data_IF_817410271401
#
_entry.id   IF_817410271401
#
_cell.length_a   1.000
_cell.length_b   1.000
_cell.length_c   1.000
_cell.angle_alpha   90.00
_cell.angle_beta   90.00
_cell.angle_gamma   90.00
#
_symmetry.space_group_name_H-M   'P 1'
#
loop_
_entity.id
_entity.type
_entity.pdbx_description
1 polymer ?
#
# COMPACT_ATOMS: atom_id res chain seq x y z
N UNK A 1 12.98 9.98 -7.49
CA UNK A 1 12.81 8.72 -5.95
C UNK A 1 13.43 7.64 -6.55
N UNK A 2 13.91 7.04 -5.44
CA UNK A 2 14.75 5.71 -5.82
C UNK A 2 13.94 4.37 -6.67
N UNK A 3 12.58 4.43 -5.98
CA UNK A 3 11.66 3.49 -6.17
C UNK A 3 11.03 3.08 -7.75
N UNK A 4 10.73 3.94 -8.57
CA UNK A 4 10.41 3.36 -10.36
C UNK A 4 11.67 4.23 -10.83
N UNK A 5 12.71 4.86 -10.37
CA UNK A 5 13.87 5.19 -11.24
C UNK A 5 15.02 4.09 -11.34
N UNK A 6 14.76 2.78 -10.07
CA UNK A 6 15.92 1.73 -9.95
C UNK A 6 14.73 0.56 -11.25
N UNK A 7 13.93 0.57 -10.89
CA UNK A 7 12.91 -0.29 -11.64
C UNK A 7 11.88 0.33 -12.49
N UNK A 8 11.78 1.26 -13.50
CA UNK A 8 10.47 1.57 -13.50
C UNK A 8 9.67 0.88 -14.83
N UNK A 9 8.89 -0.61 -14.36
CA UNK A 9 7.64 -1.05 -14.56
C UNK A 9 6.47 0.07 -14.58
N UNK A 10 5.38 -0.67 -15.09
CA UNK A 10 4.34 0.16 -15.02
C UNK A 10 3.26 -0.32 -13.49
N UNK A 11 3.53 -1.55 -13.28
CA UNK A 11 3.36 -1.96 -11.50
C UNK A 11 4.18 -0.52 -10.50
N UNK A 12 5.23 -0.53 -10.54
CA UNK A 12 6.10 0.62 -10.24
C UNK A 12 6.01 1.32 -10.03
N UNK A 13 5.08 1.96 -11.51
CA UNK A 13 4.63 3.74 -11.16
C UNK A 13 3.10 3.96 -11.03
N UNK A 14 2.34 2.80 -11.03
CA UNK A 14 1.16 2.76 -10.10
C UNK A 14 1.86 2.47 -8.96
N UNK A 15 2.25 2.04 -8.54
CA UNK A 15 2.50 1.60 -6.90
C UNK A 15 2.83 3.48 -6.57
N UNK A 16 3.66 3.95 -6.77
CA UNK A 16 4.32 5.33 -7.00
C UNK A 16 3.03 6.39 -6.69
N UNK A 17 2.09 5.95 -7.85
CA UNK A 17 0.91 7.26 -7.86
C UNK A 17 0.40 6.39 -6.44
N UNK A 18 -0.10 5.21 -5.71
CA UNK A 18 -0.84 4.77 -4.39
C UNK A 18 0.00 5.71 -3.37
N UNK A 19 1.20 4.94 -3.60
CA UNK A 19 1.93 5.09 -1.93
C UNK A 19 1.97 6.43 -1.90
N UNK A 20 2.68 7.11 -3.03
CA UNK A 20 3.89 8.38 -2.47
C UNK A 20 2.69 10.18 -3.34
N UNK A 21 1.59 9.41 -4.12
CA UNK A 21 1.06 10.53 -4.35
C UNK A 21 -0.18 11.06 -3.70
N UNK A 22 0.07 12.54 -3.30
CA UNK A 22 -0.54 13.16 -1.79
C UNK A 22 -1.42 12.74 -1.70
N UNK A 23 -1.72 13.02 0.02
CA UNK A 23 -2.67 12.32 0.22
C UNK A 23 -3.97 13.83 1.32
N UNK A 24 -4.35 14.20 0.31
CA UNK A 24 -4.96 15.11 0.49
C UNK A 24 -6.82 15.14 0.51
N UNK A 25 -7.04 14.33 -0.30
CA UNK A 25 -8.58 13.01 -0.34
C UNK A 25 -8.68 11.88 -0.71
N UNK A 26 -9.10 10.98 -0.55
CA UNK A 26 -8.85 9.94 -0.99
C UNK A 26 -9.01 9.37 -2.12
N UNK A 27 -9.22 10.35 -2.80
CA UNK A 27 -10.11 10.31 -4.34
C UNK A 27 -9.18 9.60 -5.16
N UNK A 28 -7.67 9.37 -5.55
CA UNK A 28 -6.85 8.74 -6.46
C UNK A 28 -6.88 7.51 -5.59
N UNK A 29 -7.25 6.66 -4.72
CA UNK A 29 -7.35 5.78 -4.29
C UNK A 29 -8.56 5.34 -5.08
N UNK A 30 -10.18 6.10 -4.73
CA UNK A 30 -11.34 5.67 -5.79
C UNK A 30 -11.40 5.48 -7.02
N UNK A 31 -10.40 6.61 -7.67
CA UNK A 31 -9.97 6.44 -9.14
C UNK A 31 -9.26 5.80 -9.45
N UNK A 32 -8.52 4.70 -8.93
CA UNK A 32 -7.41 3.53 -9.23
C UNK A 32 -8.46 2.13 -8.84
N UNK A 33 -9.22 2.23 -7.85
CA UNK A 33 -10.55 0.86 -8.03
C UNK A 33 -11.08 1.20 -9.32
N UNK A 34 -12.24 2.18 -9.39
CA UNK A 34 -13.02 2.85 -10.58
C UNK A 34 -12.27 2.60 -11.90
N UNK A 35 -11.09 2.48 -11.79
CA UNK A 35 -9.75 1.89 -13.30
C UNK A 35 -9.53 0.71 -12.85
N UNK A 36 -9.90 -0.21 -11.76
CA UNK A 36 -9.77 -1.63 -11.99
C UNK A 36 -11.33 -2.29 -12.09
N UNK A 37 -12.47 -1.11 -12.45
CA UNK A 37 -13.69 -2.09 -12.45
C UNK A 37 -13.94 -1.79 -13.83
N UNK A 38 -13.48 -0.83 -14.84
CA UNK A 38 -13.60 -0.63 -16.28
C UNK A 38 -13.42 -1.78 -16.71
N UNK A 39 -14.98 -2.21 -17.66
CA UNK A 39 -14.71 -3.11 -18.37
C UNK A 39 -14.20 -2.45 -19.40
N UNK A 40 -12.61 -4.00 -20.10
CA UNK A 40 -11.68 -3.72 -21.23
C UNK A 40 -12.09 -4.29 -22.47
N UNK A 41 -13.55 -4.61 -22.78
CA UNK A 41 -13.88 -5.11 -24.12
C UNK A 41 -14.49 -4.19 -24.88
N UNK A 42 -14.44 -2.87 -24.73
CA UNK A 42 -14.83 -1.76 -25.55
C UNK A 42 -14.25 -0.42 -26.15
N UNK A 43 -14.33 0.44 -25.87
CA UNK A 43 -13.71 1.37 -26.67
C UNK A 43 -12.48 2.04 -25.36
N UNK A 44 -11.31 2.39 -26.02
CA UNK A 44 -10.34 2.76 -24.94
C UNK A 44 -10.82 4.48 -24.17
N UNK A 45 -12.15 5.36 -25.04
CA UNK A 45 -12.68 6.40 -24.59
C UNK A 45 -14.13 5.89 -23.32
N UNK A 46 -13.62 6.27 -22.17
CA UNK A 46 -14.71 6.34 -21.03
C UNK A 46 -15.29 7.37 -20.60
N UNK A 47 -16.31 7.64 -20.87
CA UNK A 47 -17.38 8.83 -20.77
C UNK A 47 -16.95 9.09 -18.85
N UNK A 48 -17.38 10.39 -18.58
CA UNK A 48 -17.05 10.96 -17.36
C UNK A 48 -18.30 10.48 -16.17
N UNK A 49 -19.83 9.93 -16.82
CA UNK A 49 -20.70 9.52 -16.39
C UNK A 49 -20.42 8.29 -16.25
N UNK A 50 -20.08 7.45 -17.18
CA UNK A 50 -19.36 5.79 -16.58
C UNK A 50 -18.41 6.06 -15.72
N UNK A 51 -17.37 6.62 -15.64
CA UNK A 51 -16.48 6.67 -15.08
C UNK A 51 -16.98 7.24 -12.96
N UNK A 52 -18.17 7.98 -13.27
CA UNK A 52 -18.41 8.25 -11.78
C UNK A 52 -19.09 7.58 -11.15
N UNK A 53 -19.66 6.80 -11.80
CA UNK A 53 -20.17 5.22 -11.02
C UNK A 53 -19.27 4.66 -10.61
N UNK A 54 -18.91 4.11 -10.82
CA UNK A 54 -17.65 3.21 -9.88
C UNK A 54 -16.68 3.72 -8.81
N UNK A 55 -16.21 5.15 -9.59
CA UNK A 55 -15.74 6.11 -8.57
C UNK A 55 -16.15 6.40 -7.43
N UNK A 56 -17.48 6.96 -7.33
CA UNK A 56 -18.56 7.15 -6.58
C UNK A 56 -18.75 6.08 -5.79
N UNK A 57 -18.91 5.13 -5.84
CA UNK A 57 -19.76 4.26 -4.94
C UNK A 57 -18.18 3.39 -4.26
N UNK A 58 -17.16 3.34 -4.54
CA UNK A 58 -15.93 3.45 -3.92
C UNK A 58 -15.61 4.27 -2.49
N UNK A 59 -16.22 5.19 -2.99
CA UNK A 59 -15.98 6.15 -2.02
C UNK A 59 -16.83 6.58 -0.87
N UNK A 60 -18.48 6.57 -1.69
CA UNK A 60 -19.78 5.58 -0.91
C UNK A 60 -19.64 4.79 0.35
N UNK A 61 -19.02 3.41 -0.38
CA UNK A 61 -18.73 2.61 0.89
C UNK A 61 -18.16 2.77 1.78
N UNK A 62 -16.70 3.46 1.31
CA UNK A 62 -15.68 3.95 2.21
C UNK A 62 -15.91 5.11 3.36
N UNK A 63 -17.20 5.79 2.94
CA UNK A 63 -17.56 6.92 3.92
C UNK A 63 -18.23 6.31 5.11
N UNK A 64 -18.84 5.14 4.97
CA UNK A 64 -20.06 4.60 6.09
C UNK A 64 -19.33 3.95 7.32
N UNK A 65 -17.87 3.85 7.01
CA UNK A 65 -16.92 2.90 8.21
C UNK A 65 -15.72 4.41 8.36
N UNK A 66 -15.11 5.09 7.43
CA UNK A 66 -14.59 6.05 7.73
C UNK A 66 -15.06 7.33 7.23
N UNK A 67 -15.70 7.79 8.05
CA UNK A 67 -16.05 9.22 7.63
C UNK A 67 -15.68 10.54 6.85
N UNK A 68 -14.01 10.85 7.45
CA UNK A 68 -13.17 11.71 6.54
C UNK A 68 -12.24 10.96 6.06
N UNK A 69 -12.79 11.47 4.54
CA UNK A 69 -12.04 11.57 3.44
C UNK A 69 -11.44 12.18 2.75
N UNK A 70 -11.27 13.38 3.45
CA UNK A 70 -9.89 14.83 2.79
C UNK A 70 -9.55 15.55 4.00
N UNK A 71 -8.46 15.82 4.01
CA UNK A 71 -8.18 16.74 5.22
C UNK A 71 -9.00 17.95 5.18
N UNK A 72 -9.62 18.69 4.42
CA UNK A 72 -10.44 20.07 4.34
C UNK A 72 -11.45 19.58 5.14
N UNK A 73 -12.39 20.73 6.05
CA UNK A 73 -13.16 20.59 6.97
C UNK A 73 -14.67 20.27 5.95
N UNK A 74 -14.87 20.92 4.92
CA UNK A 74 -15.76 20.66 4.07
C UNK A 74 -15.45 19.91 2.59
N UNK A 75 -16.73 19.31 1.64
CA UNK A 75 -15.78 18.99 0.99
C UNK A 75 -17.67 18.79 0.02
N UNK A 76 -18.14 19.30 -0.77
CA UNK A 76 -19.58 19.22 -1.30
C UNK A 76 -19.86 17.80 -1.88
N UNK A 77 -18.60 17.67 -3.03
CA UNK A 77 -18.82 16.14 -3.61
C UNK A 77 -18.79 15.16 -2.16
N UNK A 78 -18.11 14.97 -1.41
CA UNK A 78 -18.02 13.89 -0.32
C UNK A 78 -19.49 13.99 0.52
N UNK A 79 -20.09 15.17 0.73
CA UNK A 79 -21.41 15.68 1.45
C UNK A 79 -22.54 15.01 -0.06
N UNK A 80 -22.22 15.26 -1.24
CA UNK A 80 -23.25 14.22 -1.60
C UNK A 80 -22.93 13.27 -1.97
N UNK A 81 -21.74 12.08 -1.37
CA UNK A 81 -21.83 10.88 -1.43
C UNK A 81 -22.49 10.68 0.08
N UNK A 82 -22.19 11.02 1.26
CA UNK A 82 -22.73 11.17 2.45
C UNK A 82 -24.51 10.72 2.45
N UNK A 83 -25.15 12.02 1.47
CA UNK A 83 -26.75 12.22 1.25
C UNK A 83 -27.19 10.75 0.33
N UNK A 84 -26.24 10.29 -0.50
CA UNK A 84 -26.52 9.02 -1.35
C UNK A 84 -26.87 7.88 -0.28
N UNK A 85 -25.70 7.73 0.68
CA UNK A 85 -25.28 6.12 1.43
C UNK A 85 -26.86 6.46 2.29
N UNK A 86 -27.57 8.24 2.84
CA UNK A 86 -28.20 8.25 3.59
C UNK A 86 -29.57 8.03 2.73
N UNK A 87 -29.74 7.69 1.72
CA UNK A 87 -31.17 7.84 0.30
C UNK A 87 -31.66 8.87 0.18
N UNK A 88 -31.21 9.93 0.42
CA UNK A 88 -31.39 11.62 -0.04
C UNK A 88 -31.56 12.05 -1.28
N UNK A 89 -30.77 11.61 -2.66
CA UNK A 89 -30.44 11.26 -3.64
C UNK A 89 -30.27 10.81 -4.24
N UNK A 90 -30.81 10.92 -5.91
CA UNK A 90 -31.17 9.48 -6.40
C UNK A 90 -29.28 8.90 -6.79
N UNK A 91 -29.13 7.92 -7.39
CA UNK A 91 -28.10 7.70 -8.80
C UNK A 91 -27.56 8.16 -9.32
N UNK A 92 -28.54 9.40 -10.14
CA UNK A 92 -28.19 10.59 -11.48
C UNK A 92 -27.92 11.28 -10.65
N UNK A 93 -28.68 11.72 -9.28
CA UNK A 93 -27.92 13.26 -8.81
C UNK A 93 -26.27 12.70 -7.96
N UNK A 94 -26.05 11.66 -7.23
CA UNK A 94 -24.84 11.20 -7.10
C UNK A 94 -23.57 11.31 -8.70
N UNK A 95 -24.15 10.63 -9.66
CA UNK A 95 -23.16 10.65 -10.72
C UNK A 95 -23.17 12.31 -11.04
N UNK A 96 -24.17 13.25 -11.16
CA UNK A 96 -23.91 14.97 -11.53
C UNK A 96 -23.26 15.19 -11.11
N UNK A 97 -23.02 15.09 -9.38
CA UNK A 97 -22.52 15.63 -8.15
C UNK A 97 -20.68 15.54 -8.80
N UNK A 98 -20.38 14.09 -9.11
CA UNK A 98 -18.96 13.51 -9.23
C UNK A 98 -19.25 14.31 -10.40
N UNK A 99 -19.78 13.69 -11.61
CA UNK A 99 -19.05 14.42 -12.70
C UNK A 99 -18.50 16.18 -12.91
N UNK A 100 -19.30 17.08 -11.82
CA UNK A 100 -19.00 18.36 -11.59
C UNK A 100 -17.94 18.59 -10.28
N UNK A 101 -18.23 17.86 -9.28
CA UNK A 101 -16.91 18.02 -8.67
C UNK A 101 -15.84 16.90 -8.27
N UNK A 102 -16.34 15.64 -8.33
CA UNK A 102 -15.34 14.63 -7.65
C UNK A 102 -14.28 15.04 -8.54
N UNK A 103 -13.88 14.92 -10.02
CA UNK A 103 -13.45 15.09 -11.04
C UNK A 103 -12.58 16.61 -11.16
N UNK A 104 -12.81 17.24 -10.40
CA UNK A 104 -12.30 18.45 -10.29
C UNK A 104 -10.68 18.70 -10.27
N UNK A 105 -10.21 17.71 -9.93
CA UNK A 105 -8.75 17.80 -8.90
C UNK A 105 -7.75 16.42 -9.45
N UNK A 106 -8.39 15.62 -9.05
CA UNK A 106 -8.29 14.19 -9.20
C UNK A 106 -7.21 13.38 -10.65
N UNK A 107 -8.09 13.98 -11.78
CA UNK A 107 -7.86 13.65 -13.52
C UNK A 107 -6.22 14.35 -13.53
N UNK A 108 -6.53 15.37 -12.56
CA UNK A 108 -5.08 16.51 -13.25
C UNK A 108 -4.36 15.90 -12.20
N UNK A 109 -3.98 15.36 -11.10
CA UNK A 109 -3.37 14.63 -10.67
C UNK A 109 -3.28 14.05 -9.93
N UNK A 110 -3.57 12.68 -10.77
CA UNK A 110 -3.38 11.66 -10.74
C UNK A 110 -1.70 10.82 -11.10
N UNK A 111 -1.38 11.58 -12.34
CA UNK A 111 -0.02 11.22 -12.47
C UNK A 111 1.28 11.46 -12.04
N UNK A 112 -0.10 12.55 -11.19
CA UNK A 112 1.57 13.54 -10.42
C UNK A 112 1.92 13.22 -8.79
N UNK A 113 3.72 12.55 -9.02
CA UNK A 113 4.12 12.12 -7.36
C UNK A 113 5.22 12.72 -7.21
N UNK A 114 5.16 13.27 -5.96
CA UNK A 114 5.96 14.34 -5.44
C UNK A 114 5.94 15.25 -6.18
N UNK A 115 6.64 16.21 -6.71
CA UNK A 115 7.12 17.37 -7.73
C UNK A 115 7.00 17.26 -9.14
N UNK A 116 6.34 16.06 -9.50
CA UNK A 116 6.26 15.88 -11.27
C UNK A 116 5.85 14.97 -11.28
N UNK A 117 5.27 15.05 -12.79
CA UNK A 117 4.49 13.82 -13.12
C UNK A 117 5.65 12.51 -13.90
N UNK A 118 4.90 11.51 -13.80
CA UNK A 118 5.36 10.04 -14.34
C UNK A 118 5.84 10.35 -15.45
N UNK A 119 6.52 9.06 -16.08
CA UNK A 119 7.03 9.25 -17.15
C UNK A 119 6.06 8.73 -18.04
N UNK A 120 4.70 7.59 -17.48
CA UNK A 120 3.98 6.89 -18.00
C UNK A 120 2.73 7.14 -17.53
N UNK A 121 1.97 7.71 -18.71
CA UNK A 121 0.28 7.83 -18.32
C UNK A 121 -0.22 6.59 -18.79
N UNK A 122 -1.36 6.05 -17.63
CA UNK A 122 -2.19 4.98 -17.70
C UNK A 122 -3.75 5.46 -18.68
N UNK A 123 -4.14 7.51 -18.18
CA UNK A 123 -5.32 7.55 -19.32
C UNK A 123 -4.98 8.79 -19.72
N UNK A 124 -5.27 9.43 -20.82
CA UNK A 124 -5.79 10.75 -21.37
C UNK A 124 -7.00 11.41 -20.65
N UNK A 125 -6.38 12.69 -20.07
CA UNK A 125 -7.22 13.27 -19.92
C UNK A 125 -8.36 14.28 -20.82
N UNK A 126 -9.47 13.72 -21.24
CA UNK A 126 -10.29 14.26 -22.45
C UNK A 126 -11.62 15.08 -22.13
N UNK A 127 -11.34 15.55 -20.72
CA UNK A 127 -12.74 16.04 -20.73
C UNK A 127 -13.06 17.21 -21.31
N UNK A 128 -12.65 17.71 -21.96
CA UNK A 128 -12.80 19.04 -22.35
C UNK A 128 -12.88 19.08 -24.37
N UNK A 129 -12.61 17.91 -24.53
CA UNK A 129 -12.92 17.32 -25.94
C UNK A 129 -13.96 16.05 -26.28
N UNK A 130 -13.50 15.15 -25.15
CA UNK A 130 -14.54 14.13 -25.36
C UNK A 130 -15.57 13.87 -23.91
N UNK A 131 -15.28 14.64 -23.58
CA UNK A 131 -16.45 14.45 -21.92
C UNK A 131 -15.94 13.18 -20.94
N UNK A 132 -14.77 12.59 -21.22
CA UNK A 132 -14.32 11.42 -20.84
C UNK A 132 -12.79 11.55 -20.19
N UNK A 133 -12.66 9.87 -20.02
CA UNK A 133 -10.73 9.87 -20.23
C UNK A 133 -10.58 9.09 -21.33
N UNK A 134 -9.56 8.99 -21.91
CA UNK A 134 -8.57 7.94 -22.77
C UNK A 134 -7.78 6.53 -22.39
N UNK A 135 -8.05 5.50 -22.25
CA UNK A 135 -7.10 4.52 -21.85
C UNK A 135 -6.01 4.98 -22.37
N UNK A 136 -5.03 4.32 -21.89
CA UNK A 136 -3.87 4.33 -22.76
C UNK A 136 -3.38 2.69 -22.85
N UNK A 137 -2.24 2.61 -23.95
CA UNK A 137 -1.66 1.05 -24.24
C UNK A 137 -0.86 1.21 -22.81
N UNK A 138 -0.55 1.59 -21.89
CA UNK A 138 0.35 1.67 -21.06
C UNK A 138 -0.64 0.94 -19.79
N UNK A 139 -2.13 1.29 -20.08
CA UNK A 139 -2.85 1.14 -18.90
C UNK A 139 -3.51 -0.72 -19.52
N UNK A 140 -3.43 -0.70 -20.35
CA UNK A 140 -3.74 -2.09 -20.80
C UNK A 140 -3.01 -3.18 -20.41
N UNK A 141 -1.75 -2.83 -20.96
CA UNK A 141 -0.52 -3.41 -20.88
C UNK A 141 0.23 -3.98 -19.25
N UNK A 142 -0.29 -2.88 -18.56
CA UNK A 142 -0.72 -2.80 -17.03
C UNK A 142 -1.59 -4.39 -16.36
N UNK A 143 -2.33 -4.21 -17.29
CA UNK A 143 -3.83 -5.09 -16.73
C UNK A 143 -3.22 -6.73 -17.02
N UNK A 144 -1.98 -6.73 -18.21
CA UNK A 144 -1.43 -7.90 -17.95
C UNK A 144 -0.57 -8.55 -17.56
N UNK A 145 -0.13 -7.82 -17.20
CA UNK A 145 0.95 -7.96 -16.05
C UNK A 145 0.78 -8.65 -14.68
N UNK A 146 1.27 -9.95 -14.41
CA UNK A 146 1.46 -10.55 -12.96
C UNK A 146 1.15 -10.29 -12.02
N UNK A 147 1.71 -9.07 -11.88
CA UNK A 147 1.50 -8.46 -10.50
C UNK A 147 -0.15 -7.30 -10.35
N UNK A 148 -0.47 -7.16 -11.44
CA UNK A 148 -1.86 -6.20 -11.63
C UNK A 148 -2.72 -6.97 -10.49
N UNK A 149 -3.12 -7.98 -10.42
CA UNK A 149 -4.02 -8.60 -9.52
C UNK A 149 -3.52 -8.59 -8.08
N UNK A 150 -2.71 -8.19 -7.48
CA UNK A 150 -2.26 -7.57 -6.53
C UNK A 150 -2.55 -5.90 -5.79
N UNK A 151 -2.43 -5.23 -7.01
CA UNK A 151 -2.48 -3.76 -7.27
C UNK A 151 -3.92 -3.21 -6.09
N UNK A 152 -4.82 -4.38 -6.15
CA UNK A 152 -6.33 -4.01 -6.15
C UNK A 152 -5.60 -3.83 -4.60
N UNK A 153 -5.76 -5.00 -4.61
CA UNK A 153 -5.24 -5.22 -2.48
C UNK A 153 -4.19 -4.26 -2.09
N UNK A 154 -3.51 -3.72 -2.44
CA UNK A 154 -2.05 -2.84 -2.27
C UNK A 154 -2.72 -1.13 -2.21
N UNK A 155 -3.96 -1.08 -3.08
CA UNK A 155 -4.97 0.27 -3.14
C UNK A 155 -6.01 0.62 -1.93
N UNK A 156 -6.37 -0.63 -1.64
CA UNK A 156 -7.63 -0.72 -0.72
C UNK A 156 -6.73 -0.58 0.81
N UNK A 157 -5.78 -1.38 0.95
CA UNK A 157 -4.51 -1.54 2.25
C UNK A 157 -3.99 -0.19 2.84
N UNK A 158 -4.12 0.51 1.28
CA UNK A 158 -3.53 1.59 1.53
C UNK A 158 -4.05 3.15 1.79
N UNK A 159 -5.22 2.77 1.13
CA UNK A 159 -6.50 4.22 1.12
C UNK A 159 -6.85 3.76 3.00
N UNK A 160 -7.28 2.80 3.28
CA UNK A 160 -7.80 2.02 4.99
C UNK A 160 -6.91 2.65 5.93
N UNK A 161 -5.61 2.84 5.56
CA UNK A 161 -4.06 2.78 6.35
C UNK A 161 -4.36 4.71 6.59
N UNK A 162 -4.03 5.52 5.44
CA UNK A 162 -5.05 6.57 5.05
C UNK A 162 -5.96 7.05 5.82
N UNK A 163 -7.22 6.64 5.91
CA UNK A 163 -8.40 6.78 6.89
C UNK A 163 -8.00 6.82 8.07
N UNK A 164 -7.45 5.79 8.71
CA UNK A 164 -7.00 5.54 9.82
C UNK A 164 -6.15 6.60 10.47
N UNK A 165 -5.35 7.03 9.77
CA UNK A 165 -4.23 7.88 10.31
C UNK A 165 -5.35 9.29 10.09
N UNK A 166 -6.42 9.61 9.56
CA UNK A 166 -7.35 11.30 9.47
C UNK A 166 -8.15 10.44 10.79
N UNK A 167 -8.46 9.61 10.75
CA UNK A 167 -9.94 9.22 12.05
C UNK A 167 -9.48 9.56 13.36
N UNK A 168 -8.10 9.02 14.01
CA UNK A 168 -7.44 9.43 14.96
C UNK A 168 -7.48 10.89 15.42
N UNK A 169 -7.40 11.98 14.79
CA UNK A 169 -7.57 12.88 14.95
C UNK A 169 -6.46 13.34 15.27
N UNK A 170 -5.33 12.83 16.18
CA UNK A 170 -4.19 12.87 16.15
C UNK A 170 -3.06 13.30 15.59
N UNK A 171 -1.96 14.40 15.75
CA UNK A 171 -0.55 14.75 15.22
C UNK A 171 -0.25 12.97 14.42
N UNK A 172 0.10 12.84 13.37
CA UNK A 172 -0.10 11.91 12.52
C UNK A 172 1.56 10.85 12.96
N UNK A 173 2.14 11.83 13.48
CA UNK A 173 3.54 11.38 14.26
C UNK A 173 3.41 10.26 15.71
N UNK A 174 1.93 10.31 16.40
CA UNK A 174 1.85 9.77 17.02
C UNK A 174 0.79 7.99 16.94
N UNK A 175 0.47 8.02 16.12
CA UNK A 175 -0.25 6.95 15.20
C UNK A 175 0.57 5.38 15.15
N UNK A 176 0.02 5.03 15.92
CA UNK A 176 0.60 3.21 16.67
C UNK A 176 0.20 2.72 15.18
N UNK A 177 0.68 2.20 14.64
CA UNK A 177 0.27 0.30 14.09
C UNK A 177 0.74 -0.60 14.47
N UNK A 178 0.01 -1.37 14.75
CA UNK A 178 0.83 -2.69 15.50
C UNK A 178 0.65 -3.76 14.47
N UNK A 179 0.70 -4.92 14.99
CA UNK A 179 0.57 -6.04 14.04
C UNK A 179 -0.02 -7.38 15.06
N UNK A 180 -1.03 -8.07 14.71
CA UNK A 180 -1.55 -9.06 14.95
C UNK A 180 -1.08 -10.27 14.12
N UNK A 181 -0.42 -11.22 14.80
CA UNK A 181 -0.15 -12.21 14.41
C UNK A 181 -0.85 -13.56 14.33
N UNK A 182 -2.04 -13.42 15.20
CA UNK A 182 -3.36 -14.79 15.00
C UNK A 182 -4.00 -14.40 13.80
N UNK A 183 -4.25 -12.93 13.64
CA UNK A 183 -5.27 -12.25 12.64
C UNK A 183 -4.34 -11.99 11.26
N UNK A 184 -2.64 -12.11 11.39
CA UNK A 184 -2.49 -11.58 10.42
C UNK A 184 -2.56 -9.82 9.87
N UNK A 185 -3.37 -9.17 10.79
CA UNK A 185 -3.66 -7.94 10.30
C UNK A 185 -2.58 -6.82 11.09
N UNK A 186 -2.88 -5.39 10.65
CA UNK A 186 -2.47 -4.73 10.95
C UNK A 186 -3.47 -3.78 11.69
N UNK A 187 -3.20 -3.65 12.96
CA UNK A 187 -4.07 -3.04 13.45
C UNK A 187 -3.95 -1.33 14.51
N UNK A 188 -4.81 -0.43 15.32
CA UNK A 188 -4.44 0.04 15.76
C UNK A 188 -4.82 0.57 17.26
N UNK A 189 -4.99 1.12 18.19
CA UNK A 189 -5.45 1.13 19.24
C UNK A 189 -5.95 2.96 19.24
N UNK A 190 -7.07 2.92 19.64
CA UNK A 190 -7.81 4.54 19.63
C UNK A 190 -8.11 4.60 20.79
N UNK A 191 -8.04 5.51 22.15
CA UNK A 191 -9.14 5.45 23.40
C UNK A 191 -9.06 3.92 24.05
N UNK A 192 -8.03 3.42 24.69
CA UNK A 192 -8.02 1.69 24.80
C UNK A 192 -8.92 0.71 23.16
N UNK A 193 -9.47 0.89 22.52
CA UNK A 193 -10.08 0.41 21.41
C UNK A 193 -9.00 -0.13 20.98
N UNK A 194 -8.92 -1.80 19.88
CA UNK A 194 -8.61 -1.78 19.10
C UNK A 194 -8.97 -2.13 17.61
N UNK A 195 -8.76 -1.37 17.11
CA UNK A 195 -9.46 -1.32 15.79
C UNK A 195 -8.18 -1.79 14.28
N UNK A 196 -8.78 -2.69 13.91
CA UNK A 196 -8.36 -3.73 12.58
C UNK A 196 -8.24 -2.26 11.31
N UNK A 197 -6.87 -2.10 10.32
CA UNK A 197 -6.62 -1.44 9.88
C UNK A 197 -7.11 -2.34 8.43
N UNK A 198 -6.31 -3.34 8.13
CA UNK A 198 -6.01 -3.88 7.09
C UNK A 198 -5.04 -5.20 7.21
N UNK A 199 -4.99 -6.32 6.59
CA UNK A 199 -4.09 -7.23 6.08
C UNK A 199 -2.85 -6.70 6.23
N UNK A 200 -1.57 -7.47 6.39
CA UNK A 200 -0.23 -7.18 6.85
C UNK A 200 -0.25 -7.19 5.22
N UNK A 201 0.00 -8.44 4.48
CA UNK A 201 0.19 -8.71 3.33
C UNK A 201 0.25 -7.57 2.25
N UNK A 202 -1.26 -7.15 2.17
CA UNK A 202 -1.85 -6.00 1.48
C UNK A 202 -1.28 -4.38 1.76
N UNK A 203 -0.80 -4.32 2.87
CA UNK A 203 0.00 -3.61 3.43
C UNK A 203 1.51 -3.22 3.24
N UNK A 204 2.00 -4.25 2.94
CA UNK A 204 3.66 -4.52 2.95
C UNK A 204 3.89 -4.86 1.58
N UNK A 205 3.00 -5.39 0.82
CA UNK A 205 3.27 -5.93 -0.54
C UNK A 205 3.95 -4.65 -2.05
N UNK A 206 3.11 -3.92 -1.93
CA UNK A 206 3.38 -2.33 -2.79
C UNK A 206 5.05 -1.82 -2.41
N UNK A 207 5.52 -2.25 -1.47
CA UNK A 207 6.84 -1.92 -0.54
C UNK A 207 7.85 -3.18 -0.93
N UNK A 208 7.52 -4.44 -1.60
CA UNK A 208 8.30 -5.41 -1.63
C UNK A 208 7.85 -5.25 -3.24
N UNK A 209 7.21 -4.54 -4.14
CA UNK A 209 7.13 -4.61 -5.24
C UNK A 209 6.53 -6.63 -5.54
N UNK A 210 5.26 -6.90 -5.25
CA UNK A 210 4.90 -8.10 -5.22
C UNK A 210 5.90 -8.94 -5.57
N UNK A 211 7.24 -8.91 -4.48
CA UNK A 211 8.18 -10.11 -4.74
C UNK A 211 8.28 -10.57 -3.35
N UNK A 212 8.47 -11.47 -2.58
CA UNK A 212 9.55 -12.56 -2.15
C UNK A 212 10.72 -11.83 -1.43
N UNK A 213 10.72 -10.57 -0.25
CA UNK A 213 11.82 -10.40 0.36
C UNK A 213 13.23 -10.80 0.42
N UNK A 214 12.63 -12.28 0.45
CA UNK A 214 14.39 -13.42 0.19
C UNK A 214 14.92 -13.72 -0.85
N UNK A 215 13.93 -14.72 -1.75
CA UNK A 215 14.46 -14.86 -3.07
C UNK A 215 13.94 -14.13 -4.26
N UNK A 216 13.27 -13.03 -4.21
CA UNK A 216 13.01 -12.20 -5.06
C UNK A 216 11.79 -12.98 -6.09
N UNK A 217 11.17 -14.27 -5.59
CA UNK A 217 10.07 -14.97 -6.60
C UNK A 217 8.80 -14.24 -6.16
N UNK A 218 8.27 -14.12 -7.88
CA UNK A 218 6.58 -13.64 -7.19
C UNK A 218 6.02 -13.92 -6.48
N UNK A 219 5.10 -13.20 -5.99
CA UNK A 219 4.04 -13.88 -4.62
C UNK A 219 2.69 -12.94 -4.93
N UNK A 220 1.83 -13.85 -4.68
CA UNK A 220 0.28 -13.44 -4.40
C UNK A 220 -0.33 -12.75 -3.01
N UNK A 221 -1.51 -12.01 -3.13
CA UNK A 221 -1.91 -11.68 -1.98
C UNK A 221 -3.35 -12.08 -2.33
N UNK A 222 -3.84 -13.11 -2.94
CA UNK A 222 -5.42 -13.45 -3.55
C UNK A 222 -5.57 -15.16 -2.89
N UNK A 223 -6.27 -14.81 -2.49
CA UNK A 223 -6.73 -15.91 -1.42
C UNK A 223 -7.17 -17.19 -2.08
N UNK A 224 -6.08 -17.90 -1.31
CA UNK A 224 -6.01 -19.84 -2.33
C UNK A 224 -4.90 -20.02 -3.08
N UNK A 225 -4.62 -18.80 -3.65
CA UNK A 225 -3.13 -18.70 -4.49
C UNK A 225 -2.27 -19.83 -4.28
N UNK A 226 -1.33 -20.36 -4.88
CA UNK A 226 -0.23 -21.32 -4.75
C UNK A 226 1.22 -20.73 -4.34
N UNK A 227 0.92 -19.39 -4.69
CA UNK A 227 1.97 -18.17 -4.36
C UNK A 227 1.58 -17.31 -3.49
N UNK A 228 0.29 -17.58 -2.64
CA UNK A 228 0.31 -16.65 -1.61
C UNK A 228 1.23 -16.32 -0.57
N UNK A 229 1.29 -15.28 -0.40
CA UNK A 229 2.71 -14.68 0.25
C UNK A 229 2.10 -14.77 1.71
N UNK A 230 3.41 -15.80 2.18
CA UNK A 230 3.26 -15.71 4.00
C UNK A 230 4.01 -14.19 5.18
N UNK A 231 3.57 -13.94 5.66
CA UNK A 231 4.21 -12.89 6.61
C UNK A 231 5.16 -13.29 7.13
N UNK A 232 6.34 -13.39 7.47
CA UNK A 232 7.32 -13.64 7.97
C UNK A 232 8.23 -12.51 9.19
N UNK A 233 8.46 -12.57 10.04
CA UNK A 233 9.32 -11.89 10.91
C UNK A 233 10.71 -12.02 10.50
N UNK A 234 11.31 -11.17 9.99
CA UNK A 234 12.92 -10.81 9.67
C UNK A 234 13.62 -11.46 10.65
N UNK A 235 13.65 -10.96 12.11
CA UNK A 235 14.10 -11.43 13.20
C UNK A 235 13.05 -12.37 13.65
N UNK A 236 13.35 -13.89 13.43
CA UNK A 236 12.77 -14.79 14.37
C UNK A 236 11.77 -14.90 15.98
N UNK A 237 10.29 -15.26 15.55
CA UNK A 237 10.15 -14.72 16.76
C UNK A 237 10.49 -15.87 17.56
N UNK A 238 11.52 -16.80 17.68
CA UNK A 238 12.26 -17.69 18.79
C UNK A 238 13.17 -16.83 19.51
N UNK A 239 13.57 -15.44 18.96
CA UNK A 239 14.22 -14.48 19.57
C UNK A 239 13.45 -13.21 20.66
N UNK A 240 12.37 -13.51 20.63
CA UNK A 240 11.25 -12.75 21.54
C UNK A 240 11.82 -12.36 22.98
N UNK A 241 12.41 -13.18 23.58
CA UNK A 241 12.74 -12.80 24.91
C UNK A 241 14.14 -11.83 24.98
N UNK A 242 14.64 -11.69 23.99
CA UNK A 242 15.90 -11.18 23.71
C UNK A 242 15.81 -9.93 22.99
N UNK A 243 14.45 -10.40 22.10
CA UNK A 243 14.31 -9.06 21.03
C UNK A 243 13.14 -7.92 21.12
N UNK A 244 13.25 -7.14 21.96
CA UNK A 244 12.26 -6.01 22.30
C UNK A 244 11.25 -5.83 21.06
N UNK A 245 9.69 -5.38 21.14
CA UNK A 245 9.48 -5.66 19.51
C UNK A 245 9.32 -6.32 18.71
N UNK A 246 9.05 -7.42 18.66
CA UNK A 246 9.44 -8.09 17.85
C UNK A 246 8.02 -8.77 16.49
N UNK A 247 6.99 -8.23 16.79
CA UNK A 247 5.89 -7.86 16.02
C UNK A 247 5.75 -6.29 15.28
N UNK A 248 7.07 -5.35 15.71
CA UNK A 248 7.25 -4.52 14.55
C UNK A 248 7.16 -4.50 13.53
N UNK A 249 6.49 -3.53 12.81
CA UNK A 249 6.49 -3.25 11.34
C UNK A 249 8.16 -3.32 10.53
N UNK A 250 8.60 -2.91 11.32
CA UNK A 250 9.97 -3.19 10.70
C UNK A 250 10.58 -4.33 10.37
N UNK A 251 10.14 -5.16 11.34
CA UNK A 251 10.47 -6.95 11.22
C UNK A 251 9.78 -7.62 10.61
N UNK A 252 8.44 -7.19 9.76
CA UNK A 252 7.90 -7.87 9.12
C UNK A 252 7.94 -7.80 8.02
N UNK A 253 7.98 -9.19 6.82
CA UNK A 253 8.09 -8.99 5.62
C UNK A 253 7.40 -10.25 4.84
N UNK A 254 6.86 -10.01 3.67
CA UNK A 254 6.56 -11.06 2.50
C UNK A 254 6.99 -11.63 2.34
N UNK A 255 6.57 -13.03 2.38
CA UNK A 255 7.77 -14.31 2.21
C UNK A 255 7.04 -15.27 1.09
N UNK A 256 7.57 -15.92 -0.10
CA UNK A 256 6.91 -16.96 -0.41
C UNK A 256 7.21 -18.42 0.09
N UNK A 257 6.54 -18.79 0.25
CA UNK A 257 6.28 -20.34 1.09
C UNK A 257 7.77 -20.80 1.13
N UNK A 258 8.24 -21.34 0.01
CA UNK A 258 9.44 -22.11 0.36
C UNK A 258 10.50 -21.22 0.93
N UNK A 259 10.66 -19.93 1.11
CA UNK A 259 11.71 -19.17 1.63
C UNK A 259 11.09 -18.92 3.52
N UNK A 260 9.64 -19.23 3.57
CA UNK A 260 9.51 -19.06 4.93
C UNK A 260 9.07 -20.39 5.40
N UNK A 261 8.89 -21.09 4.81
CA UNK A 261 7.85 -22.79 5.42
C UNK A 261 9.50 -23.68 5.27
N UNK A 262 9.23 -24.70 6.57
CA UNK A 262 10.02 -26.47 5.92
C UNK A 262 11.69 -25.97 6.74
N UNK A 263 12.25 -27.11 6.68
CA UNK A 263 13.27 -27.23 7.32
C UNK A 263 14.57 -26.46 6.62
N UNK A 264 13.96 -26.32 4.80
CA UNK A 264 15.10 -25.74 4.01
C UNK A 264 14.89 -24.38 4.10
N UNK A 265 13.77 -23.07 4.46
CA UNK A 265 13.53 -22.26 4.42
C UNK A 265 14.10 -22.01 5.99
N UNK A 266 13.90 -20.71 6.47
CA UNK A 266 14.41 -19.75 7.07
C UNK A 266 14.06 -20.17 8.36
N UNK A 267 13.11 -20.65 8.91
CA UNK A 267 12.25 -21.06 10.15
C UNK A 267 12.96 -20.51 11.37
N UNK A 268 13.77 -20.61 12.13
CA UNK A 268 14.18 -20.24 13.42
C UNK A 268 15.54 -19.27 13.02
N UNK A 269 16.14 -19.89 11.84
CA UNK A 269 17.16 -19.04 11.60
C UNK A 269 17.26 -17.61 11.12
N UNK A 270 18.49 -17.13 11.75
CA UNK A 270 18.75 -15.63 11.12
C UNK A 270 19.23 -15.41 9.95
N UNK A 271 18.80 -14.55 9.06
CA UNK A 271 18.61 -14.01 7.95
C UNK A 271 20.34 -13.30 7.71
N UNK A 272 20.87 -13.41 6.81
CA UNK A 272 22.54 -13.34 6.35
C UNK A 272 22.91 -11.85 6.72
N UNK A 273 23.79 -11.02 6.55
CA UNK A 273 23.82 -9.82 6.97
C UNK A 273 23.98 -9.18 5.67
N UNK A 274 23.52 -9.69 4.46
CA UNK A 274 23.04 -9.53 3.07
C UNK A 274 21.53 -9.05 3.01
N UNK A 275 20.99 -9.83 3.69
CA UNK A 275 19.72 -9.65 3.58
C UNK A 275 19.10 -8.48 4.90
N UNK A 276 19.75 -8.58 6.06
CA UNK A 276 19.91 -7.49 7.07
C UNK A 276 20.36 -6.04 6.36
N UNK A 277 21.09 -5.55 5.27
CA UNK A 277 21.08 -4.78 4.53
C UNK A 277 19.88 -3.77 3.83
N UNK A 278 19.45 -5.26 3.21
CA UNK A 278 17.73 -5.56 2.57
C UNK A 278 17.12 -5.11 3.29
N UNK A 279 16.82 -5.34 3.89
CA UNK A 279 15.29 -5.11 5.27
C UNK A 279 15.86 -3.07 5.92
N UNK A 280 17.12 -2.87 6.12
CA UNK A 280 17.33 -1.42 5.94
C UNK A 280 16.59 -0.61 4.81
N UNK A 281 17.06 -1.13 3.51
CA UNK A 281 16.66 -0.16 2.43
C UNK A 281 15.15 -0.08 2.58
N UNK A 282 14.91 -1.34 2.44
CA UNK A 282 13.28 -1.54 2.29
C UNK A 282 12.65 -0.72 3.43
N UNK A 283 13.02 -0.39 5.25
CA UNK A 283 12.32 0.08 5.94
C UNK A 283 12.82 1.71 5.88
N UNK A 284 14.24 1.57 5.24
CA UNK A 284 14.21 3.44 4.84
C UNK A 284 13.22 3.93 3.63
N UNK A 285 12.94 2.81 2.62
CA UNK A 285 12.00 2.70 1.76
C UNK A 285 10.55 3.38 2.29
N UNK A 286 10.14 2.72 3.15
CA UNK A 286 8.67 2.96 3.61
C UNK A 286 8.80 4.02 4.46
N UNK A 287 9.98 4.56 5.11
CA UNK A 287 9.72 5.89 5.62
C UNK A 287 9.95 7.04 4.48
N UNK A 288 10.16 6.80 3.33
CA UNK A 288 10.04 7.61 1.88
C UNK A 288 8.31 8.19 1.88
N UNK A 289 7.43 7.43 1.88
CA UNK A 289 6.08 7.20 2.11
C UNK A 289 5.33 7.98 3.10
N UNK A 290 4.11 8.31 2.55
CA UNK A 290 3.45 8.88 3.33
C UNK A 290 2.75 8.28 4.22
N UNK A 291 2.56 8.70 5.76
CA UNK A 291 1.47 8.18 6.95
C UNK A 291 0.73 7.53 6.95
N UNK A 292 0.00 6.31 7.36
CA UNK A 292 1.16 6.10 9.01
C UNK A 292 2.23 5.15 9.12
N UNK A 293 2.69 4.50 8.15
CA UNK A 293 3.73 3.14 8.71
C UNK A 293 5.06 3.89 8.37
N UNK A 294 5.50 5.19 7.92
CA UNK A 294 6.52 5.98 8.11
C UNK A 294 6.36 6.22 9.65
N UNK A 295 5.32 6.94 10.47
CA UNK A 295 5.84 7.50 11.87
C UNK A 295 5.83 6.11 12.86
N UNK A 296 5.27 4.84 12.38
CA UNK A 296 5.39 3.96 12.75
C UNK A 296 6.70 3.52 12.97
N UNK A 297 7.67 3.46 11.89
CA UNK A 297 9.06 3.18 11.67
C UNK A 297 9.79 4.10 12.16
N UNK A 298 9.77 5.18 11.83
CA UNK A 298 10.78 6.28 12.68
C UNK A 298 10.37 6.19 14.30
N UNK A 299 9.32 5.96 15.13
CA UNK A 299 8.84 5.52 16.42
C UNK A 299 9.74 4.22 17.18
N UNK A 300 9.46 2.82 16.30
CA UNK A 300 10.50 1.98 16.51
C UNK A 300 11.41 2.07 16.62
N UNK A 301 12.15 2.35 15.69
CA UNK A 301 13.51 1.95 14.65
C UNK A 301 14.41 3.58 15.46
N UNK A 302 14.19 4.63 15.30
CA UNK A 302 14.64 5.88 15.16
C UNK A 302 14.51 6.69 14.67
N UNK A 303 14.45 8.34 15.10
CA UNK A 303 14.38 9.54 14.31
C UNK A 303 15.50 9.63 12.98
N UNK A 304 16.36 9.40 13.31
CA UNK A 304 17.71 9.46 11.99
C UNK A 304 17.94 8.42 11.88
N UNK A 305 18.47 7.70 10.47
CA UNK A 305 19.12 7.24 9.61
C UNK A 305 20.15 6.21 10.31
N UNK A 306 20.88 7.21 11.18
CA UNK A 306 21.78 6.48 11.48
C UNK A 306 21.24 5.74 13.17
N UNK A 307 20.75 6.02 14.34
CA UNK A 307 20.10 5.82 14.99
C UNK A 307 19.10 4.34 14.05
N UNK A 308 18.59 4.28 13.11
CA UNK A 308 17.69 3.19 12.83
C UNK A 308 18.87 1.86 12.00
N UNK A 309 19.72 2.42 11.68
CA UNK A 309 20.66 1.57 11.08
C UNK A 309 21.51 0.48 12.91
N UNK A 310 21.57 1.81 13.70
CA UNK A 310 22.59 1.07 15.01
C UNK A 310 20.81 0.34 15.24
N UNK A 311 20.02 0.28 15.71
CA UNK A 311 18.98 -0.14 16.10
C UNK A 311 18.84 -1.72 15.31
N UNK A 312 18.96 -1.79 13.92
CA UNK A 312 18.73 -2.87 13.56
C UNK A 312 20.14 -3.67 13.76
N UNK A 313 21.22 -2.80 13.44
CA UNK A 313 22.22 -4.31 13.84
C UNK A 313 22.56 -4.67 15.27
N UNK A 314 22.14 -3.50 16.30
CA UNK A 314 21.80 -4.24 17.70
C UNK A 314 21.12 -5.60 17.78
N UNK A 315 19.91 -5.60 17.42
CA UNK A 315 19.02 -6.14 17.45
C UNK A 315 19.45 -7.88 16.12
N UNK A 316 19.54 -7.57 15.26
CA UNK A 316 20.37 -8.77 14.42
C UNK A 316 21.48 -9.63 15.18
N UNK A 317 22.83 -8.22 15.64
CA UNK A 317 23.57 -9.35 16.32
C UNK A 317 23.03 -10.06 18.09
N UNK A 318 22.25 -9.42 18.82
CA UNK A 318 21.59 -10.23 19.45
C UNK A 318 20.75 -11.18 19.14
N UNK A 319 19.95 -11.57 18.27
CA UNK A 319 19.26 -12.62 17.53
C UNK A 319 20.58 -14.09 17.13
N UNK A 320 21.85 -13.12 16.07
CA UNK A 320 22.67 -13.90 16.07
C UNK A 320 23.50 -14.51 17.15
N UNK A 321 23.74 -13.90 18.05
CA UNK A 321 24.28 -15.07 19.25
C UNK A 321 23.45 -15.77 20.29
N UNK A 322 22.01 -15.71 19.83
CA UNK A 322 21.32 -16.10 20.74
C UNK A 322 20.76 -17.61 20.02
N UNK A 323 20.63 -17.39 18.54
CA UNK A 323 20.04 -18.45 17.41
C UNK A 323 21.53 -19.24 16.78
N UNK A 324 22.33 -18.54 16.88
CA UNK A 324 23.63 -18.77 16.13
C UNK A 324 23.52 -19.60 14.74
N UNK A 325 22.78 -19.71 14.15
CA UNK A 325 22.50 -19.98 12.55
C UNK A 325 22.05 -19.12 12.21
N UNK A 326 22.98 -19.09 10.65
CA UNK A 326 22.35 -17.76 9.53
C UNK A 326 21.82 -18.91 8.88
N UNK A 327 21.33 -17.80 7.51
CA UNK A 327 20.56 -18.21 6.26
C UNK A 327 20.44 -17.48 5.47
N UNK A 328 20.15 -17.64 4.00
CA UNK A 328 20.32 -17.31 2.84
C UNK A 328 19.29 -17.82 1.44
N UNK A 329 18.37 -17.86 0.98
CA UNK A 329 18.40 -18.80 0.04
C UNK A 329 18.79 -18.49 -1.13
N UNK A 330 18.79 -19.33 -1.83
CA UNK A 330 19.27 -19.01 -3.51
C UNK A 330 18.01 -17.88 -4.14
N UNK A 331 18.76 -17.11 -4.96
CA UNK A 331 18.09 -16.48 -5.41
C UNK A 331 17.05 -16.56 -6.80
N UNK A 332 15.54 -16.37 -6.89
CA UNK A 332 14.90 -17.29 -7.84
C UNK A 332 14.26 -15.64 -8.41
N UNK A 333 14.74 -14.60 -8.55
CA UNK A 333 14.63 -13.18 -9.24
C UNK A 333 15.38 -12.34 -9.51
N UNK A 334 15.36 -11.49 -10.21
CA UNK A 334 15.85 -10.36 -9.81
C UNK A 334 16.01 -9.49 -8.63
N UNK A 335 17.48 -8.70 -8.29
CA UNK A 335 17.15 -7.73 -6.81
C UNK A 335 16.41 -6.51 -7.47
N UNK A 336 15.93 -5.76 -6.34
CA UNK A 336 14.78 -4.57 -6.37
C UNK A 336 14.89 -3.93 -5.65
N UNK A 337 16.48 -3.60 -4.34
CA UNK A 337 16.97 -3.31 -3.65
C UNK A 337 17.98 -2.23 -3.90
#
# INVERSE_FOLDING_TARGET
MRFYQIEPTLENYWRGIILFGKNVASYKFALAHALYDIRRDGSDLIRLEELAVPFSQHLCRHLEHAPKQITSPKSQFLSACSRFNRQEITQDQLIAATVKLGFSVVLDKFHNVNQGEIARRFFIDERKTHQGIRLTDDFYSLTERQQYQNLIHETDARWRLVEQAWAMNIASSLIAVEYDAAEQQLFSTLNTRRVAISSCRDSLNGYQKGRCFYCYAPISLESGDENLADVDHFIPWAARGEVANINGVWNLVLACKSCNRGEKGKFMRVPSAKLLRRLRDRNEYFITSHLPLRETLIRQTGNTTARRDDFLAKIWNTARITLLHEWEPQAAGTDIF
#
